data_IF_449597314322
#
_entry.id   IF_449597314322
#
_cell.length_a   1.000
_cell.length_b   1.000
_cell.length_c   1.000
_cell.angle_alpha   90.00
_cell.angle_beta   90.00
_cell.angle_gamma   90.00
#
_symmetry.space_group_name_H-M   'P 1'
#
loop_
_entity.id
_entity.type
_entity.pdbx_description
1 polymer ?
#
# COMPACT_ATOMS: atom_id res chain seq x y z
N UNK A 1 17.58 -1.56 -37.35
CA UNK A 1 16.94 0.48 -37.54
C UNK A 1 15.70 0.77 -37.42
N UNK A 2 15.26 0.92 -36.66
CA UNK A 2 14.30 2.12 -36.63
C UNK A 2 13.09 1.21 -35.75
N UNK A 3 13.17 1.29 -34.18
CA UNK A 3 11.39 1.46 -33.88
C UNK A 3 11.81 1.81 -32.44
N UNK A 4 12.46 3.14 -32.31
CA UNK A 4 12.80 3.88 -31.04
C UNK A 4 12.16 5.35 -31.38
N UNK A 5 11.60 6.04 -32.15
CA UNK A 5 10.88 7.34 -32.47
C UNK A 5 9.16 7.47 -32.38
N UNK A 6 8.29 6.21 -32.02
CA UNK A 6 6.93 6.84 -31.66
C UNK A 6 6.02 7.05 -30.88
N UNK A 7 7.18 7.11 -29.76
CA UNK A 7 6.91 7.09 -28.61
C UNK A 7 7.00 8.27 -27.34
N UNK A 8 7.29 9.11 -28.72
CA UNK A 8 7.46 11.09 -27.94
C UNK A 8 6.86 11.90 -28.54
N UNK A 9 5.73 11.82 -28.65
CA UNK A 9 4.84 12.52 -29.57
C UNK A 9 2.86 12.80 -28.86
N UNK A 10 3.51 12.08 -27.34
CA UNK A 10 1.81 12.24 -27.22
C UNK A 10 1.32 12.82 -25.99
N UNK A 11 2.94 13.74 -25.34
CA UNK A 11 2.85 14.29 -24.35
C UNK A 11 2.77 16.55 -24.48
N UNK A 12 2.12 16.67 -25.85
CA UNK A 12 2.57 18.28 -26.14
C UNK A 12 0.83 18.27 -26.91
N UNK A 13 -0.26 18.63 -25.82
CA UNK A 13 -1.72 18.57 -26.02
C UNK A 13 -2.27 18.81 -24.99
N UNK A 14 -2.69 19.45 -24.33
CA UNK A 14 -3.69 20.01 -22.97
C UNK A 14 -2.83 21.22 -22.93
N UNK A 15 -3.22 22.47 -23.69
CA UNK A 15 -3.23 23.92 -22.81
C UNK A 15 -4.06 24.86 -23.71
N UNK A 16 -4.75 25.58 -22.78
CA UNK A 16 -5.76 26.61 -22.51
C UNK A 16 -6.88 26.62 -23.15
N UNK A 17 -7.71 26.51 -22.07
CA UNK A 17 -9.29 27.60 -22.27
C UNK A 17 -9.79 27.21 -21.20
N UNK A 18 -10.38 28.04 -20.30
CA UNK A 18 -10.82 29.95 -20.92
C UNK A 18 -11.91 29.88 -19.38
N UNK A 19 -11.46 31.43 -19.19
CA UNK A 19 -12.36 31.61 -18.06
C UNK A 19 -13.40 32.38 -18.66
N UNK A 20 -14.57 31.90 -17.58
CA UNK A 20 -15.97 32.58 -17.98
C UNK A 20 -16.24 33.50 -16.40
N UNK A 21 -16.35 34.56 -16.54
CA UNK A 21 -16.55 35.43 -15.18
C UNK A 21 -18.36 35.11 -15.87
N UNK A 22 -19.29 35.14 -14.55
CA UNK A 22 -20.48 35.25 -14.40
C UNK A 22 -20.85 36.43 -13.27
N UNK A 23 -20.69 37.47 -13.58
CA UNK A 23 -21.25 38.72 -12.22
C UNK A 23 -22.70 38.86 -12.30
N UNK A 24 -23.58 38.96 -11.40
CA UNK A 24 -25.15 39.22 -11.38
C UNK A 24 -25.59 39.52 -10.21
N UNK A 25 -25.33 40.72 -9.61
CA UNK A 25 -26.40 41.61 -9.28
C UNK A 25 -27.55 40.78 -7.85
N UNK A 26 -27.86 41.64 -6.43
CA UNK A 26 -28.26 43.05 -6.76
C UNK A 26 -29.18 42.27 -5.65
N UNK A 27 -29.83 43.33 -4.40
CA UNK A 27 -31.20 43.64 -3.79
C UNK A 27 -30.45 44.10 -2.50
N UNK A 28 -30.66 45.50 -2.06
CA UNK A 28 -30.83 46.23 -1.85
C UNK A 28 -31.76 46.54 -0.45
N UNK A 29 -31.33 47.35 0.21
CA UNK A 29 -32.77 47.62 1.57
C UNK A 29 -31.61 47.68 2.92
N UNK A 30 -31.14 49.08 3.17
CA UNK A 30 -31.56 50.33 3.52
C UNK A 30 -31.67 50.20 5.09
N UNK A 31 -31.26 51.16 6.21
CA UNK A 31 -31.27 51.91 7.61
C UNK A 31 -30.14 51.90 8.04
N UNK A 32 -29.54 52.82 8.12
CA UNK A 32 -29.62 54.23 9.48
C UNK A 32 -28.82 54.01 10.30
N UNK A 33 -27.97 54.59 10.66
CA UNK A 33 -27.21 55.38 12.22
C UNK A 33 -26.54 54.84 13.08
N UNK A 34 -25.21 55.78 13.37
CA UNK A 34 -25.04 55.63 14.60
C UNK A 34 -23.18 55.98 14.72
N UNK A 35 -22.65 57.04 14.72
CA UNK A 35 -21.35 57.67 15.08
C UNK A 35 -21.06 56.93 16.17
N UNK A 36 -19.83 56.26 16.85
CA UNK A 36 -19.30 57.39 18.53
C UNK A 36 -17.77 56.46 18.04
N UNK A 37 -17.24 58.04 18.15
CA UNK A 37 -15.21 57.71 18.33
C UNK A 37 -15.12 57.48 20.09
N UNK A 38 -14.56 56.72 20.32
CA UNK A 38 -13.73 56.85 21.25
C UNK A 38 -12.57 56.20 21.35
N UNK A 39 -11.36 56.94 21.74
CA UNK A 39 -10.36 56.95 22.16
C UNK A 39 -9.77 56.27 23.46
N UNK A 40 -8.54 55.84 23.07
CA UNK A 40 -7.24 56.04 23.89
C UNK A 40 -7.73 54.37 25.10
N UNK A 41 -6.17 54.10 24.72
CA UNK A 41 -5.38 54.06 25.84
C UNK A 41 -4.19 53.25 25.48
N UNK A 42 -2.78 53.17 25.63
CA UNK A 42 -1.73 52.23 25.55
C UNK A 42 -1.76 51.41 26.58
N UNK A 43 -1.62 49.98 26.24
CA UNK A 43 -0.99 48.96 26.97
C UNK A 43 0.44 48.08 26.41
N UNK A 44 1.47 48.55 27.26
CA UNK A 44 2.63 47.71 27.07
C UNK A 44 2.66 46.42 26.30
N UNK A 45 3.71 46.23 25.70
CA UNK A 45 3.92 44.87 25.28
C UNK A 45 4.64 43.83 25.98
N UNK A 46 4.12 43.33 26.50
CA UNK A 46 4.84 42.48 27.20
C UNK A 46 5.65 41.03 26.47
N UNK A 47 7.13 41.64 25.82
CA UNK A 47 8.02 40.24 25.89
C UNK A 47 7.35 38.70 26.36
N UNK A 48 6.32 38.30 26.13
CA UNK A 48 6.21 36.64 26.28
C UNK A 48 7.48 35.70 25.97
N UNK A 49 8.45 35.19 26.98
CA UNK A 49 9.65 34.74 26.30
C UNK A 49 9.06 33.04 25.16
N UNK A 50 9.06 33.20 23.91
CA UNK A 50 8.86 31.68 23.44
C UNK A 50 9.42 30.83 23.75
N UNK A 51 8.83 29.63 24.68
CA UNK A 51 8.87 28.96 25.00
C UNK A 51 9.23 27.96 23.32
N UNK A 52 9.77 27.27 23.19
CA UNK A 52 10.25 26.66 21.96
C UNK A 52 9.68 24.94 22.38
N UNK A 53 8.62 25.01 23.02
CA UNK A 53 8.27 23.46 22.81
C UNK A 53 7.80 22.96 21.80
N UNK A 54 8.58 22.02 20.98
CA UNK A 54 7.94 21.66 19.80
C UNK A 54 6.95 21.26 19.91
N UNK A 55 6.00 21.55 19.19
CA UNK A 55 4.59 21.16 18.68
C UNK A 55 4.67 19.83 17.97
N UNK A 56 4.70 18.19 19.51
CA UNK A 56 4.83 17.34 18.85
C UNK A 56 3.67 17.13 18.57
N UNK A 57 3.42 16.94 17.36
CA UNK A 57 2.25 16.62 16.70
C UNK A 57 1.62 15.13 17.40
N UNK A 58 0.24 14.72 17.80
CA UNK A 58 0.33 13.65 18.09
C UNK A 58 -0.66 13.10 17.44
N UNK A 59 -0.45 13.95 15.99
CA UNK A 59 -1.66 13.00 14.80
C UNK A 59 -0.69 12.72 13.82
N UNK A 60 -0.62 11.26 13.45
CA UNK A 60 0.16 10.51 12.70
C UNK A 60 -0.27 10.07 11.22
N UNK A 61 -0.27 10.27 10.28
CA UNK A 61 -0.69 9.48 9.20
C UNK A 61 -0.01 8.19 8.72
N UNK A 62 -0.80 7.28 8.30
CA UNK A 62 -0.64 6.58 7.88
C UNK A 62 -1.35 5.93 7.07
N UNK A 63 -0.47 5.20 6.02
CA UNK A 63 -1.16 4.81 4.70
C UNK A 63 -1.14 3.39 4.54
N UNK A 64 -2.40 2.85 3.95
CA UNK A 64 -2.52 1.14 4.22
C UNK A 64 -1.99 0.86 2.27
N UNK A 65 -3.71 0.56 1.75
CA UNK A 65 -3.74 -0.21 0.80
C UNK A 65 -5.11 0.04 0.49
N UNK A 66 -5.83 -0.57 -0.85
CA UNK A 66 -7.21 -1.05 -0.77
C UNK A 66 -7.70 -1.41 -0.09
N UNK A 67 -9.30 -0.96 -0.17
CA UNK A 67 -9.95 -1.56 1.23
C UNK A 67 -10.24 -3.20 1.05
N UNK A 68 -10.08 -3.58 0.07
CA UNK A 68 -10.72 -5.38 -0.38
C UNK A 68 -9.12 -6.14 -0.23
N UNK A 69 -7.82 -5.35 0.54
CA UNK A 69 -7.12 -6.26 0.59
C UNK A 69 -6.81 -6.14 2.40
N UNK A 70 -5.58 -6.80 2.67
CA UNK A 70 -4.85 -7.15 3.87
C UNK A 70 -4.37 -6.18 4.72
N UNK A 71 -4.12 -5.18 3.79
CA UNK A 71 -3.31 -3.58 4.19
C UNK A 71 -4.27 -2.76 5.69
N UNK A 72 -5.55 -2.54 4.74
CA UNK A 72 -6.33 -1.60 5.23
C UNK A 72 -7.31 -1.87 6.37
N UNK A 73 -7.81 -3.14 6.56
CA UNK A 73 -8.48 -4.31 7.81
C UNK A 73 -7.18 -3.91 9.41
N UNK A 74 -5.91 -4.31 8.92
CA UNK A 74 -4.89 -4.30 9.70
C UNK A 74 -5.02 -3.35 10.62
N UNK A 75 -4.53 -2.20 9.25
CA UNK A 75 -3.96 -0.64 9.63
C UNK A 75 -5.22 -0.28 10.77
N UNK A 76 -6.25 -0.38 10.79
CA UNK A 76 -7.17 0.10 11.25
C UNK A 76 -7.95 -0.63 12.55
N UNK A 77 -6.72 -1.72 12.64
CA UNK A 77 -6.97 -2.81 13.78
C UNK A 77 -5.38 -1.97 14.33
N UNK A 78 -4.32 -1.86 14.26
CA UNK A 78 -3.13 -0.80 14.80
C UNK A 78 -3.45 0.58 15.19
N UNK A 79 -4.46 0.92 14.03
CA UNK A 79 -5.01 2.42 14.36
C UNK A 79 -6.12 2.12 15.90
N UNK A 80 -6.78 1.07 16.00
CA UNK A 80 -7.33 0.77 17.58
C UNK A 80 -6.27 0.62 18.53
N UNK A 81 -5.48 -0.26 18.70
CA UNK A 81 -4.79 -0.45 19.32
C UNK A 81 -3.49 0.42 20.10
N UNK A 82 -2.91 1.38 18.38
CA UNK A 82 -2.50 2.54 19.22
C UNK A 82 -2.99 3.76 19.94
N UNK A 83 -4.11 4.30 19.43
CA UNK A 83 -5.26 5.10 19.97
C UNK A 83 -5.60 4.78 22.08
N UNK A 84 -5.79 3.33 21.86
CA UNK A 84 -6.04 3.09 23.20
C UNK A 84 -5.06 2.88 24.01
N UNK A 85 -3.56 2.98 24.24
CA UNK A 85 -2.48 2.52 24.56
C UNK A 85 -1.26 3.63 24.54
N UNK A 86 -1.68 4.76 23.50
CA UNK A 86 -1.00 6.17 23.47
C UNK A 86 -1.78 7.40 23.42
N UNK A 87 -1.00 8.50 23.78
CA UNK A 87 -1.70 9.77 22.93
C UNK A 87 -1.80 10.21 21.98
N UNK A 88 -1.42 9.04 20.83
CA UNK A 88 -1.35 9.23 19.03
C UNK A 88 -2.50 8.68 19.03
N UNK A 89 -3.03 9.15 17.61
CA UNK A 89 -4.00 9.56 16.69
C UNK A 89 -3.39 8.65 15.42
N UNK A 90 -4.17 7.81 14.95
CA UNK A 90 -3.45 7.37 13.27
C UNK A 90 -4.56 8.00 12.29
N UNK A 91 -4.38 8.68 11.57
CA UNK A 91 -5.38 8.66 10.64
C UNK A 91 -5.08 8.18 9.27
N UNK A 92 -5.46 6.45 9.14
CA UNK A 92 -5.35 5.60 8.21
C UNK A 92 -6.07 6.14 6.77
N UNK A 93 -5.06 5.98 5.75
CA UNK A 93 -5.42 6.04 4.67
C UNK A 93 -5.59 4.93 3.37
N UNK A 94 -6.88 4.80 2.93
CA UNK A 94 -6.68 3.83 1.91
C UNK A 94 -5.74 4.48 0.60
N UNK A 95 -5.16 3.73 -0.14
CA UNK A 95 -4.03 4.22 -0.86
C UNK A 95 -3.92 3.30 -2.09
N UNK A 96 -2.63 3.44 -3.37
CA UNK A 96 -2.64 2.12 -4.03
C UNK A 96 -1.70 1.43 -3.95
N UNK A 97 -1.38 1.43 -2.52
CA UNK A 97 -0.35 0.18 -1.66
C UNK A 97 1.09 0.90 -2.15
N UNK A 98 2.07 0.05 -2.23
CA UNK A 98 4.03 0.17 -2.28
C UNK A 98 4.23 1.17 -2.79
N UNK A 99 3.98 0.97 -3.71
CA UNK A 99 4.99 2.16 -4.50
C UNK A 99 4.63 3.76 -4.42
N UNK A 100 3.10 3.91 -4.38
CA UNK A 100 2.42 4.82 -3.84
C UNK A 100 2.81 5.37 -2.70
N UNK A 101 3.00 4.40 -1.48
CA UNK A 101 3.18 4.61 0.19
C UNK A 101 4.70 5.11 0.08
N UNK A 102 5.33 4.58 -0.96
CA UNK A 102 6.84 5.06 -0.33
C UNK A 102 7.26 6.44 -1.32
N UNK A 103 6.24 6.64 -1.68
CA UNK A 103 6.78 7.85 -2.25
C UNK A 103 5.99 9.16 -1.28
N UNK A 104 4.65 8.78 -0.43
CA UNK A 104 4.35 9.39 0.39
C UNK A 104 4.91 9.20 1.65
N UNK A 105 6.03 8.32 2.11
CA UNK A 105 7.06 8.32 2.98
C UNK A 105 7.85 9.20 2.44
N UNK A 106 8.91 9.27 1.35
CA UNK A 106 9.66 10.33 1.47
C UNK A 106 9.45 11.80 1.08
N UNK A 107 8.45 12.09 0.66
CA UNK A 107 7.82 13.68 0.76
C UNK A 107 7.21 13.92 1.88
N UNK A 108 7.30 12.99 3.08
CA UNK A 108 6.36 13.53 4.58
C UNK A 108 5.23 13.81 4.28
N UNK A 109 4.12 13.04 3.19
CA UNK A 109 2.90 12.99 3.24
C UNK A 109 2.17 12.18 4.04
N UNK A 110 2.99 10.77 4.50
CA UNK A 110 2.68 10.16 5.63
C UNK A 110 4.09 10.17 6.85
N UNK A 111 3.74 9.59 8.01
CA UNK A 111 4.27 9.30 8.90
C UNK A 111 4.60 7.78 8.94
N UNK A 112 3.53 7.04 8.61
CA UNK A 112 3.59 5.31 8.36
C UNK A 112 2.87 5.02 7.47
N UNK A 113 3.74 4.03 6.86
CA UNK A 113 2.75 3.00 5.76
C UNK A 113 3.18 1.90 5.66
N UNK A 114 2.16 0.70 5.32
CA UNK A 114 2.20 -0.61 5.14
C UNK A 114 2.98 -0.74 3.85
N UNK A 115 4.10 -1.24 3.52
CA UNK A 115 4.96 -1.69 1.86
C UNK A 115 5.25 -3.09 1.78
N UNK A 116 5.29 -3.57 0.79
CA UNK A 116 6.43 -4.59 0.80
C UNK A 116 7.60 -4.76 0.64
N UNK A 117 8.07 -5.59 1.48
CA UNK A 117 9.61 -5.53 1.62
C UNK A 117 10.46 -5.40 0.39
N UNK A 118 10.22 -6.30 -0.64
CA UNK A 118 11.06 -6.11 -1.77
C UNK A 118 10.74 -4.41 -2.62
N UNK A 119 9.76 -3.95 -2.32
CA UNK A 119 9.61 -2.25 -2.38
C UNK A 119 10.22 -1.42 -2.24
N UNK A 120 10.58 -1.73 -0.39
CA UNK A 120 11.51 -0.91 0.63
C UNK A 120 12.73 -1.40 -0.45
N UNK A 121 13.26 -2.30 -0.43
CA UNK A 121 14.61 -2.69 -1.06
C UNK A 121 14.67 -2.17 -2.67
N UNK A 122 14.05 -1.78 -3.18
CA UNK A 122 14.02 -1.10 -4.34
C UNK A 122 14.15 0.26 -4.42
N UNK A 123 13.18 0.88 -3.61
CA UNK A 123 13.33 1.81 -3.32
C UNK A 123 14.28 2.82 -2.55
N UNK A 124 15.28 2.07 -1.65
CA UNK A 124 16.10 2.18 -1.01
C UNK A 124 17.74 2.35 -1.61
N UNK A 125 18.09 0.93 -2.63
CA UNK A 125 19.19 1.09 -3.85
C UNK A 125 18.59 1.94 -4.75
N UNK A 126 17.36 2.69 -5.16
CA UNK A 126 17.22 3.17 -6.33
C UNK A 126 17.19 2.05 -7.40
N UNK A 127 16.51 1.10 -7.49
CA UNK A 127 16.31 -0.21 -8.76
C UNK A 127 15.22 -0.60 -8.36
N UNK A 128 15.29 -1.58 -9.38
CA UNK A 128 13.92 -2.89 -9.52
C UNK A 128 12.80 -1.96 -10.67
N UNK A 129 12.17 -1.32 -10.12
CA UNK A 129 11.36 -0.31 -10.74
C UNK A 129 11.42 1.52 -11.17
N UNK A 130 11.06 1.01 -12.67
CA UNK A 130 11.23 2.68 -13.23
C UNK A 130 10.94 3.95 -12.19
N UNK A 131 10.21 3.86 -11.88
CA UNK A 131 10.16 4.54 -10.35
C UNK A 131 11.29 5.46 -9.91
N UNK A 132 11.86 4.08 -9.37
CA UNK A 132 13.28 4.33 -7.99
C UNK A 132 14.20 4.31 -8.94
N UNK A 133 14.56 3.74 -10.39
CA UNK A 133 15.88 3.54 -11.04
C UNK A 133 16.67 5.21 -11.17
N UNK A 134 17.85 5.04 -10.41
CA UNK A 134 18.69 6.02 -10.55
C UNK A 134 18.40 6.99 -9.20
N UNK A 135 17.11 6.70 -8.09
CA UNK A 135 16.49 7.67 -7.22
C UNK A 135 16.64 6.92 -5.98
N UNK A 136 17.07 6.65 -5.55
CA UNK A 136 17.26 6.19 -4.62
C UNK A 136 16.36 7.26 -2.80
N UNK A 137 15.55 6.38 -1.97
CA UNK A 137 14.73 7.11 -1.20
C UNK A 137 15.93 7.03 0.17
N UNK A 138 16.66 7.92 0.07
CA UNK A 138 17.57 7.79 1.63
C UNK A 138 16.99 7.49 2.90
N UNK A 139 15.89 8.27 3.06
CA UNK A 139 14.81 8.61 4.42
C UNK A 139 14.17 7.34 4.42
N UNK A 140 13.95 6.60 3.84
CA UNK A 140 12.99 5.66 4.31
C UNK A 140 13.67 4.36 4.95
N UNK A 141 12.87 3.67 6.02
CA UNK A 141 12.72 3.86 7.34
C UNK A 141 12.28 1.76 7.33
N UNK A 142 12.68 1.02 7.96
CA UNK A 142 11.94 0.00 8.45
C UNK A 142 11.41 -0.02 9.94
N UNK A 143 10.44 -0.34 10.34
CA UNK A 143 9.85 -0.77 11.26
C UNK A 143 9.74 -1.92 11.86
N UNK A 144 8.86 -2.45 11.36
CA UNK A 144 8.92 -4.53 11.36
C UNK A 144 8.12 -4.96 10.31
N UNK A 145 8.85 -6.16 10.20
CA UNK A 145 8.21 -7.17 9.45
C UNK A 145 6.86 -8.05 9.41
N UNK A 146 6.04 -8.21 9.07
CA UNK A 146 4.62 -8.57 10.01
C UNK A 146 4.08 -10.05 9.42
N UNK A 147 3.59 -10.41 8.05
CA UNK A 147 3.46 -11.43 7.60
C UNK A 147 3.26 -11.28 6.21
N UNK A 148 3.71 -12.74 5.56
CA UNK A 148 3.76 -13.27 4.17
C UNK A 148 2.95 -12.46 3.15
N UNK A 149 3.14 -12.01 2.75
CA UNK A 149 2.20 -11.16 1.47
C UNK A 149 1.87 -12.41 0.17
N UNK A 150 0.99 -13.59 0.16
CA UNK A 150 0.66 -14.33 -0.51
C UNK A 150 0.36 -14.58 -1.99
N UNK A 151 1.32 -14.60 -3.53
CA UNK A 151 0.59 -14.34 -4.81
C UNK A 151 -0.32 -15.16 -4.91
N UNK A 152 -1.61 -14.69 -4.68
CA UNK A 152 -3.26 -15.33 -5.19
C UNK A 152 -3.12 -14.87 -6.86
N UNK A 153 -2.95 -15.55 -8.04
CA UNK A 153 -3.60 -15.58 -8.82
C UNK A 153 -5.55 -16.02 -9.12
N UNK A 154 -6.27 -15.22 -9.21
CA UNK A 154 -7.72 -15.89 -9.05
C UNK A 154 -8.34 -15.65 -10.40
N UNK A 155 -8.88 -16.90 -11.28
CA UNK A 155 -9.77 -16.60 -12.19
C UNK A 155 -11.04 -17.31 -11.69
N UNK A 156 -11.59 -17.55 -12.54
CA UNK A 156 -13.65 -18.14 -12.56
C UNK A 156 -13.36 -19.88 -13.89
N UNK A 157 -13.96 -20.66 -12.42
CA UNK A 157 -13.88 -21.67 -13.51
C UNK A 157 -14.31 -21.58 -14.61
N UNK A 158 -15.35 -20.48 -15.30
CA UNK A 158 -15.53 -20.28 -16.87
C UNK A 158 -14.87 -20.41 -17.48
N UNK A 159 -14.00 -19.73 -17.19
CA UNK A 159 -13.18 -18.85 -18.54
C UNK A 159 -11.71 -20.15 -18.82
N UNK A 160 -12.10 -21.13 -18.08
CA UNK A 160 -10.77 -22.45 -18.48
C UNK A 160 -9.50 -22.35 -18.15
N UNK A 161 -9.02 -21.34 -17.17
CA UNK A 161 -7.52 -21.12 -17.08
C UNK A 161 -7.29 -21.92 -15.98
N UNK A 162 -6.42 -22.98 -15.79
CA UNK A 162 -6.29 -24.02 -14.81
C UNK A 162 -4.57 -24.18 -14.27
N UNK A 163 -4.02 -23.60 -15.16
CA UNK A 163 -2.48 -23.07 -15.43
C UNK A 163 -1.82 -21.97 -15.61
N UNK A 164 -0.69 -21.92 -15.58
CA UNK A 164 0.21 -20.24 -15.79
C UNK A 164 -0.20 -20.32 -17.49
N UNK A 165 0.21 -21.49 -17.76
CA UNK A 165 0.36 -21.50 -19.51
C UNK A 165 -0.89 -20.52 -20.15
N UNK A 166 -2.22 -20.88 -19.78
CA UNK A 166 -3.40 -20.31 -19.90
C UNK A 166 -2.94 -19.10 -19.76
N UNK A 167 -2.69 -18.42 -19.36
CA UNK A 167 -2.76 -16.90 -19.12
C UNK A 167 -2.05 -16.36 -20.04
N UNK A 168 -1.44 -17.07 -21.09
CA UNK A 168 -1.06 -16.21 -22.70
C UNK A 168 -2.36 -16.09 -23.42
N UNK A 169 -2.54 -15.07 -24.07
CA UNK A 169 -3.86 -14.00 -24.54
C UNK A 169 -4.51 -13.72 -23.79
N UNK A 170 -4.63 -13.96 -22.50
CA UNK A 170 -5.67 -13.20 -21.32
C UNK A 170 -5.91 -12.31 -21.20
N UNK A 171 -6.82 -11.57 -20.99
CA UNK A 171 -6.93 -10.09 -20.37
C UNK A 171 -6.81 -10.32 -18.80
N UNK A 172 -5.49 -9.27 -17.97
CA UNK A 172 -5.62 -9.62 -16.92
C UNK A 172 -5.24 -8.64 -16.14
N UNK A 173 -5.80 -8.77 -14.85
CA UNK A 173 -5.50 -7.44 -13.86
C UNK A 173 -3.99 -7.65 -13.20
N UNK A 174 -3.22 -6.71 -13.18
CA UNK A 174 -1.89 -6.80 -12.38
C UNK A 174 -1.74 -6.42 -10.97
N UNK A 175 -2.93 -5.78 -10.71
CA UNK A 175 -2.81 -4.50 -9.75
C UNK A 175 -3.31 -3.53 -9.55
N UNK A 176 -3.31 -2.45 -8.68
CA UNK A 176 -3.50 -1.57 -9.18
C UNK A 176 -2.28 -0.09 -9.43
N UNK A 177 -2.38 0.71 -10.37
CA UNK A 177 -1.15 0.94 -10.92
C UNK A 177 -0.48 2.07 -9.72
N UNK A 178 1.10 1.65 -9.76
CA UNK A 178 1.80 1.67 -8.42
C UNK A 178 1.82 1.12 -7.25
N UNK A 179 1.17 -0.12 -7.58
CA UNK A 179 0.87 -1.16 -6.40
C UNK A 179 2.34 -2.36 -6.67
N UNK A 180 2.74 -2.87 -4.92
CA UNK A 180 3.68 -3.51 -5.30
C UNK A 180 3.07 -5.27 -5.57
N UNK A 181 1.87 -5.21 -6.29
CA UNK A 181 1.05 -5.96 -6.71
C UNK A 181 1.34 -6.41 -8.58
N UNK A 182 1.22 -4.95 -8.68
CA UNK A 182 1.67 -4.62 -9.99
C UNK A 182 3.47 -5.29 -10.51
N UNK A 183 4.53 -4.76 -9.49
CA UNK A 183 5.13 -5.19 -9.77
C UNK A 183 5.36 -6.80 -9.51
N UNK A 184 5.25 -7.25 -8.70
CA UNK A 184 4.81 -8.81 -8.41
C UNK A 184 4.62 -9.34 -9.51
N UNK A 185 3.57 -9.20 -10.23
CA UNK A 185 2.58 -9.79 -11.08
C UNK A 185 3.61 -9.99 -12.70
N UNK A 186 4.13 -8.72 -12.73
CA UNK A 186 5.04 -8.43 -14.02
C UNK A 186 6.46 -9.30 -14.15
N UNK A 187 6.94 -9.15 -12.54
CA UNK A 187 8.38 -10.08 -12.53
C UNK A 187 7.73 -11.64 -12.75
N UNK A 188 6.99 -11.93 -12.24
CA UNK A 188 6.22 -13.38 -12.49
C UNK A 188 6.05 -14.01 -13.41
N UNK A 189 5.29 -12.90 -14.19
CA UNK A 189 4.68 -13.16 -15.79
C UNK A 189 6.11 -12.97 -16.53
N UNK A 190 6.95 -12.49 -16.63
CA UNK A 190 8.10 -12.43 -17.38
C UNK A 190 8.87 -13.65 -17.39
N UNK A 191 9.06 -13.84 -15.58
CA UNK A 191 9.92 -15.24 -15.12
C UNK A 191 9.74 -16.78 -15.93
N UNK A 192 8.40 -16.29 -15.88
CA UNK A 192 7.57 -17.67 -16.44
C UNK A 192 7.10 -17.85 -17.96
N UNK A 193 7.71 -16.49 -18.35
CA UNK A 193 7.63 -16.33 -20.23
C UNK A 193 6.33 -15.91 -21.21
N UNK A 194 5.52 -15.45 -20.24
CA UNK A 194 3.81 -15.21 -20.25
C UNK A 194 4.48 -13.48 -20.62
N UNK A 195 4.83 -13.23 -22.19
CA UNK A 195 4.99 -11.48 -22.84
C UNK A 195 3.20 -11.12 -23.26
N UNK A 196 2.50 -12.75 -24.12
CA UNK A 196 1.71 -11.63 -24.49
C UNK A 196 0.14 -11.65 -23.92
N UNK A 197 -0.50 -11.19 -23.00
CA UNK A 197 -1.32 -11.17 -22.48
C UNK A 197 -2.36 -9.54 -22.44
N UNK A 198 -2.92 -9.26 -22.32
CA UNK A 198 -3.67 -7.63 -22.12
C UNK A 198 -3.75 -7.58 -20.93
N UNK A 199 -2.90 -6.12 -20.19
CA UNK A 199 -2.28 -5.77 -18.86
C UNK A 199 -4.08 -5.13 -18.31
N UNK A 200 -4.41 -5.13 -17.58
CA UNK A 200 -5.56 -4.37 -17.20
C UNK A 200 -4.81 -4.11 -15.85
N UNK A 201 -5.56 -2.54 -14.90
CA UNK A 201 -4.97 -2.20 -13.64
C UNK A 201 -6.46 -1.53 -12.71
N UNK A 202 -6.39 -2.58 -11.89
CA UNK A 202 -7.61 -1.88 -10.75
C UNK A 202 -7.20 -2.56 -9.51
N UNK A 203 -7.69 -1.94 -8.20
CA UNK A 203 -7.77 -2.57 -6.98
C UNK A 203 -8.26 -3.52 -6.92
N UNK A 204 -8.60 -4.47 -5.48
CA UNK A 204 -8.74 -6.05 -5.78
C UNK A 204 -10.52 -6.46 -5.61
N UNK A 205 -11.12 -5.08 -5.27
CA UNK A 205 -12.70 -5.26 -5.12
C UNK A 205 -13.06 -5.13 -6.20
N UNK A 206 -12.60 -3.94 -7.56
CA UNK A 206 -12.89 -3.49 -8.87
C UNK A 206 -12.60 -4.49 -9.91
N UNK A 207 -11.27 -5.37 -9.16
CA UNK A 207 -11.11 -6.67 -9.83
C UNK A 207 -11.51 -7.82 -9.95
N UNK A 208 -11.96 -7.87 -9.16
CA UNK A 208 -13.45 -9.20 -8.63
C UNK A 208 -14.68 -8.70 -9.22
N UNK A 209 -14.83 -7.79 -9.23
CA UNK A 209 -16.35 -7.02 -9.90
C UNK A 209 -16.04 -7.32 -11.51
N UNK A 210 -14.93 -6.70 -12.12
CA UNK A 210 -14.65 -7.59 -13.63
C UNK A 210 -14.24 -8.81 -13.77
N UNK A 211 -13.92 -9.69 -12.96
CA UNK A 211 -13.81 -11.05 -13.47
C UNK A 211 -15.53 -11.87 -12.72
N UNK A 212 -15.90 -11.47 -12.21
CA UNK A 212 -18.18 -11.54 -12.06
C UNK A 212 -18.37 -11.23 -12.97
N UNK A 213 -18.02 -10.08 -14.10
CA UNK A 213 -18.97 -9.54 -15.11
C UNK A 213 -17.92 -10.21 -16.46
N UNK A 214 -17.02 -11.24 -16.25
CA UNK A 214 -16.17 -11.42 -17.40
C UNK A 214 -15.30 -10.38 -17.89
N UNK A 215 -15.20 -9.08 -17.66
CA UNK A 215 -14.54 -8.27 -17.92
C UNK A 215 -12.88 -7.68 -18.06
N UNK A 216 -12.54 -9.06 -17.33
CA UNK A 216 -11.10 -10.01 -17.33
C UNK A 216 -11.13 -11.14 -17.34
N UNK A 217 -10.03 -12.87 -17.42
CA UNK A 217 -10.10 -13.39 -17.78
C UNK A 217 -9.33 -14.01 -16.23
N UNK A 218 -8.28 -13.02 -15.81
CA UNK A 218 -7.65 -13.67 -14.46
C UNK A 218 -7.04 -12.05 -13.54
N UNK A 219 -6.93 -12.14 -12.35
CA UNK A 219 -6.39 -10.73 -11.40
C UNK A 219 -5.27 -11.24 -10.53
N UNK A 220 -3.98 -10.62 -10.53
CA UNK A 220 -3.40 -10.86 -9.36
C UNK A 220 -3.92 -10.47 -8.06
N UNK A 221 -3.68 -10.83 -7.34
CA UNK A 221 -3.94 -10.23 -5.53
C UNK A 221 -3.28 -10.44 -4.71
N UNK A 222 -2.27 -9.91 -4.14
CA UNK A 222 -1.25 -10.12 -3.19
C UNK A 222 -1.48 -9.58 -2.17
N UNK A 223 -1.51 -10.60 -0.92
CA UNK A 223 -1.48 -10.36 0.57
C UNK A 223 -2.13 -11.29 1.47
N UNK A 224 -2.26 -11.13 2.51
CA UNK A 224 -2.32 -12.66 3.25
C UNK A 224 -3.51 -12.80 3.16
N UNK A 225 -3.43 -14.42 2.77
CA UNK A 225 -4.60 -15.22 2.77
C UNK A 225 -5.49 -15.62 4.48
N UNK A 226 -6.52 -15.38 4.23
CA UNK A 226 -7.90 -15.00 3.03
C UNK A 226 -7.82 -13.72 2.64
N UNK A 227 -7.68 -13.25 1.76
CA UNK A 227 -8.48 -11.66 1.13
C UNK A 227 -9.73 -11.11 0.89
N UNK A 228 -10.27 -10.40 1.42
CA UNK A 228 -11.37 -10.03 1.72
C UNK A 228 -12.27 -10.07 0.01
N UNK A 229 -11.50 -9.61 -0.63
CA UNK A 229 -12.46 -9.42 -1.91
C UNK A 229 -11.97 -11.20 -2.87
N UNK A 230 -11.00 -11.48 -3.03
CA UNK A 230 -11.51 -12.94 -2.95
C UNK A 230 -12.76 -14.02 -2.16
N UNK A 231 -13.12 -13.55 -1.02
CA UNK A 231 -13.59 -14.40 -0.20
C UNK A 231 -15.09 -13.77 -0.91
N UNK A 232 -14.97 -12.83 -0.66
CA UNK A 232 -16.33 -12.11 -1.42
C UNK A 232 -16.54 -12.64 -3.19
N UNK A 233 -15.93 -12.85 -3.48
CA UNK A 233 -15.89 -13.42 -5.16
C UNK A 233 -16.30 -14.89 -4.95
N UNK A 234 -15.28 -15.37 -3.88
CA UNK A 234 -15.83 -16.88 -3.99
C UNK A 234 -16.95 -17.37 -3.28
N UNK A 235 -17.86 -16.15 -2.68
CA UNK A 235 -19.12 -16.51 -2.22
C UNK A 235 -20.19 -16.65 -3.09
N UNK A 236 -20.23 -16.30 -4.37
CA UNK A 236 -21.00 -16.00 -5.69
C UNK A 236 -20.71 -16.58 -6.94
N UNK A 237 -19.46 -16.63 -6.98
CA UNK A 237 -18.53 -17.26 -8.18
C UNK A 237 -17.49 -18.75 -7.73
N UNK A 238 -17.97 -19.61 -9.07
CA UNK A 238 -16.99 -20.78 -9.03
C UNK A 238 -15.67 -20.23 -9.27
N UNK A 239 -14.67 -19.67 -7.70
CA UNK A 239 -13.28 -19.08 -8.11
C UNK A 239 -12.24 -20.47 -8.35
N UNK A 240 -11.19 -20.49 -9.03
CA UNK A 240 -9.87 -21.44 -9.62
C UNK A 240 -8.91 -20.19 -9.27
N UNK A 241 -7.93 -20.87 -8.05
CA UNK A 241 -7.02 -20.11 -7.91
C UNK A 241 -5.75 -20.74 -8.93
N UNK A 242 -5.03 -20.27 -9.66
CA UNK A 242 -3.72 -21.09 -10.37
C UNK A 242 -2.33 -21.24 -9.47
N UNK A 243 -2.04 -21.93 -9.49
CA UNK A 243 -1.07 -22.49 -9.01
C UNK A 243 0.24 -21.87 -9.09
N UNK A 244 1.64 -21.81 -8.36
CA UNK A 244 3.14 -21.37 -9.10
C UNK A 244 4.39 -22.49 -8.33
N UNK A 245 3.99 -23.55 -8.80
CA UNK A 245 4.34 -24.87 -8.96
C UNK A 245 5.49 -25.13 -9.55
N UNK A 246 6.60 -26.19 -9.39
CA UNK A 246 7.17 -27.10 -9.99
C UNK A 246 8.27 -25.83 -10.41
N UNK A 247 8.57 -26.64 -11.96
CA UNK A 247 9.90 -25.72 -12.67
C UNK A 247 9.42 -23.81 -12.84
N UNK A 248 7.66 -23.43 -13.12
CA UNK A 248 7.71 -22.07 -12.73
C UNK A 248 7.63 -21.48 -11.32
N UNK A 249 7.87 -22.50 -10.31
CA UNK A 249 7.92 -21.24 -8.88
C UNK A 249 9.66 -21.66 -8.83
N UNK A 250 10.26 -22.80 -9.34
CA UNK A 250 11.87 -22.04 -9.52
C UNK A 250 12.38 -21.38 -10.40
N UNK A 251 12.20 -21.02 -11.55
CA UNK A 251 12.40 -19.85 -12.62
C UNK A 251 11.62 -18.35 -11.47
N UNK A 252 10.83 -18.11 -11.08
CA UNK A 252 10.61 -17.23 -10.29
C UNK A 252 11.06 -16.73 -9.26
N UNK A 253 11.86 -17.81 -8.14
CA UNK A 253 12.45 -17.83 -7.30
C UNK A 253 14.04 -17.46 -7.26
N UNK A 254 14.48 -17.95 -8.73
CA UNK A 254 15.54 -17.86 -9.68
C UNK A 254 15.58 -16.46 -10.01
N UNK A 255 14.60 -15.34 -10.48
CA UNK A 255 14.83 -14.30 -11.41
C UNK A 255 14.64 -13.67 -10.08
N UNK A 256 14.10 -13.43 -9.06
CA UNK A 256 13.70 -12.65 -8.03
C UNK A 256 13.67 -13.29 -6.20
N UNK A 257 14.94 -12.74 -5.64
CA UNK A 257 15.13 -13.85 -4.51
C UNK A 257 14.35 -13.52 -3.52
N UNK A 258 13.50 -12.41 -3.52
CA UNK A 258 12.54 -11.52 -2.28
C UNK A 258 11.43 -12.39 -2.49
N UNK A 259 11.18 -13.69 -3.32
CA UNK A 259 10.09 -14.76 -3.54
C UNK A 259 10.27 -16.01 -2.66
N UNK A 260 9.50 -16.16 -1.79
CA UNK A 260 9.71 -17.36 -0.13
C UNK A 260 8.49 -17.77 -1.17
N UNK A 261 8.78 -19.59 -0.84
CA UNK A 261 7.81 -20.44 -0.90
C UNK A 261 6.42 -20.30 0.13
N UNK A 262 5.15 -20.22 -0.41
CA UNK A 262 4.38 -20.02 0.21
C UNK A 262 3.13 -21.02 -0.21
N UNK A 263 2.01 -21.37 0.44
CA UNK A 263 0.66 -22.30 -0.14
C UNK A 263 -0.41 -21.69 0.70
N UNK A 264 -1.53 -21.78 0.10
CA UNK A 264 -2.86 -21.21 0.45
C UNK A 264 -3.19 -22.28 0.77
N UNK A 265 -3.67 -22.56 2.28
CA UNK A 265 -4.18 -23.70 2.63
C UNK A 265 -5.61 -24.12 1.86
N UNK A 266 -5.80 -24.85 1.48
CA UNK A 266 -7.15 -25.73 1.09
C UNK A 266 -8.67 -25.44 2.06
N UNK A 267 -10.08 -25.11 1.50
CA UNK A 267 -10.83 -24.43 2.20
C UNK A 267 -10.59 -23.18 2.55
N UNK A 268 -9.56 -22.27 2.09
CA UNK A 268 -9.34 -20.98 2.48
C UNK A 268 -10.60 -20.11 1.93
N UNK A 269 -10.72 -20.36 0.62
CA UNK A 269 -11.60 -19.70 -0.18
C UNK A 269 -12.75 -20.65 -0.73
N UNK A 270 -14.20 -20.55 -0.71
CA UNK A 270 -15.44 -21.21 -0.77
C UNK A 270 -15.01 -21.78 -2.31
N UNK A 271 -15.84 -23.25 -2.43
CA UNK A 271 -14.79 -24.31 -3.82
C UNK A 271 -13.71 -24.60 -3.88
N UNK A 272 -12.64 -23.93 -3.38
CA UNK A 272 -11.20 -24.47 -3.27
C UNK A 272 -10.64 -24.99 -1.91
N UNK A 273 -10.71 -26.55 -2.43
CA UNK A 273 -10.85 -27.46 -1.26
C UNK A 273 -8.89 -27.97 -1.20
N UNK A 274 -8.63 -28.28 -2.40
CA UNK A 274 -7.25 -28.67 -2.02
C UNK A 274 -5.98 -27.52 -1.83
N UNK A 275 -5.23 -27.31 -0.98
CA UNK A 275 -4.04 -26.46 -1.08
C UNK A 275 -3.35 -26.05 -2.19
N UNK A 276 -3.53 -24.66 -2.73
CA UNK A 276 -2.83 -23.79 -3.52
C UNK A 276 -1.22 -23.43 -3.20
N UNK A 277 0.04 -24.40 -4.21
CA UNK A 277 1.25 -24.39 -3.98
C UNK A 277 1.35 -22.43 -4.58
N UNK A 278 1.79 -21.87 -4.30
CA UNK A 278 2.39 -20.34 -4.81
C UNK A 278 3.89 -19.72 -4.43
N UNK A 279 3.89 -18.56 -4.47
CA UNK A 279 5.13 -18.12 -3.78
C UNK A 279 4.01 -16.72 -2.68
N UNK A 280 5.15 -15.90 -1.94
CA UNK A 280 4.89 -14.79 -1.29
C UNK A 280 6.15 -13.74 -1.07
N UNK A 281 6.10 -12.85 -0.68
CA UNK A 281 6.72 -11.32 -0.90
C UNK A 281 6.39 -11.25 1.14
N UNK A 282 6.64 -10.36 1.94
CA UNK A 282 6.76 -9.63 3.13
C UNK A 282 6.35 -8.38 3.34
N UNK A 283 5.37 -8.71 3.87
CA UNK A 283 4.47 -7.04 4.39
C UNK A 283 5.54 -6.75 5.43
N UNK A 284 5.50 -5.08 5.23
CA UNK A 284 6.17 -4.24 6.37
C UNK A 284 5.72 -3.07 6.53
N UNK A 285 5.81 -2.72 7.86
CA UNK A 285 5.33 -1.61 8.21
C UNK A 285 7.07 -0.80 8.46
N UNK A 286 6.84 0.43 7.26
CA UNK A 286 7.85 1.25 7.14
C UNK A 286 7.26 3.00 7.39
N UNK A 287 8.82 3.78 7.69
CA UNK A 287 8.80 4.79 8.62
C UNK A 287 9.53 5.91 7.36
N UNK A 288 9.43 6.93 8.06
CA UNK A 288 10.71 7.91 7.00
C UNK A 288 11.47 8.54 8.31
N UNK A 289 12.69 8.95 8.05
CA UNK A 289 13.70 9.25 9.20
C UNK A 289 13.18 10.95 9.41
N UNK A 290 12.21 11.22 9.15
CA UNK A 290 11.36 12.82 9.85
C UNK A 290 10.85 12.64 10.81
N UNK A 291 10.24 11.08 11.18
CA UNK A 291 9.06 11.06 12.50
C UNK A 291 9.84 10.83 13.79
N UNK A 292 9.78 11.13 14.42
CA UNK A 292 10.92 11.27 15.76
C UNK A 292 10.80 9.78 16.04
N UNK A 293 11.95 9.64 17.17
CA UNK A 293 12.21 8.14 17.14
C UNK A 293 11.39 8.25 18.63
N UNK A 294 10.82 9.40 19.10
CA UNK A 294 9.91 8.75 20.17
C UNK A 294 8.34 8.46 19.98
N UNK A 295 8.08 8.93 18.73
CA UNK A 295 6.69 8.37 18.33
C UNK A 295 7.08 6.89 17.65
N UNK A 296 8.10 6.72 17.09
CA UNK A 296 8.44 5.47 16.34
C UNK A 296 8.06 4.36 17.49
N UNK A 297 9.01 5.20 18.40
CA UNK A 297 9.23 3.27 19.15
C UNK A 297 7.74 3.41 20.23
N UNK A 298 7.03 4.04 20.54
CA UNK A 298 5.81 4.64 21.55
C UNK A 298 4.57 3.73 20.46
N UNK A 299 4.56 4.22 19.02
CA UNK A 299 3.74 3.33 18.27
C UNK A 299 4.07 2.16 18.20
N UNK A 300 4.94 1.29 17.92
CA UNK A 300 5.90 0.27 18.04
C UNK A 300 5.44 -0.80 19.01
N UNK A 301 5.67 -0.07 20.27
CA UNK A 301 5.35 -0.67 21.59
C UNK A 301 4.65 -1.18 21.86
N UNK A 302 3.15 -0.20 21.35
CA UNK A 302 2.14 -0.07 21.89
C UNK A 302 0.90 -1.34 20.77
N UNK A 303 2.18 -1.40 18.84
CA UNK A 303 1.16 -2.27 18.64
C UNK A 303 1.89 -3.79 19.06
N UNK A 304 3.17 -4.10 19.72
CA UNK A 304 3.95 -5.09 19.39
C UNK A 304 3.61 -5.66 21.14
N UNK A 305 3.35 -4.96 22.15
CA UNK A 305 2.58 -5.57 23.32
C UNK A 305 1.55 -5.71 23.62
N UNK A 306 0.54 -5.13 22.33
CA UNK A 306 -0.46 -5.81 22.63
C UNK A 306 -1.56 -6.65 21.32
N UNK A 307 -0.49 -7.89 20.92
CA UNK A 307 -0.62 -8.00 19.49
C UNK A 307 -1.92 -9.57 19.78
N UNK A 308 -2.64 -9.75 21.11
CA UNK A 308 -3.11 -10.12 21.58
C UNK A 308 -4.44 -9.47 21.37
N UNK A 309 -4.74 -7.99 20.84
CA UNK A 309 -6.10 -7.55 20.40
C UNK A 309 -6.09 -7.42 18.98
N UNK A 310 -4.96 -8.40 18.02
CA UNK A 310 -5.15 -8.33 16.61
C UNK A 310 -6.18 -9.65 16.63
N UNK A 311 -6.79 -9.54 15.30
CA UNK A 311 -7.80 -10.60 14.92
C UNK A 311 -7.65 -11.48 13.61
N UNK A 312 -6.33 -10.46 13.00
CA UNK A 312 -6.15 -10.78 11.37
C UNK A 312 -4.63 -10.83 11.70
N UNK A 313 -4.02 -12.21 11.09
CA UNK A 313 -2.38 -12.65 10.70
C UNK A 313 -1.89 -13.08 12.28
N UNK A 314 -2.57 -13.13 12.87
CA UNK A 314 -2.17 -13.27 14.45
C UNK A 314 -0.90 -14.58 14.70
N UNK A 315 -1.45 -15.56 13.35
CA UNK A 315 -0.43 -16.65 13.46
C UNK A 315 1.20 -16.14 13.06
N UNK A 316 1.31 -14.74 12.35
CA UNK A 316 2.30 -14.26 11.68
C UNK A 316 2.83 -13.32 12.51
N UNK A 317 2.17 -12.64 12.98
CA UNK A 317 2.73 -11.10 13.12
C UNK A 317 3.25 -11.45 15.03
N UNK A 318 4.31 -11.13 15.52
CA UNK A 318 5.10 -11.50 16.57
C UNK A 318 6.66 -10.48 16.82
N UNK A 319 7.02 -10.33 17.98
CA UNK A 319 7.85 -9.34 18.22
C UNK A 319 9.12 -10.22 17.55
N UNK A 320 9.51 -11.43 17.82
CA UNK A 320 10.65 -12.11 18.04
C UNK A 320 10.48 -12.03 16.13
N UNK A 321 9.49 -12.16 15.09
CA UNK A 321 9.69 -12.37 14.12
C UNK A 321 9.71 -11.00 13.19
N UNK A 322 9.74 -9.71 14.19
CA UNK A 322 9.11 -8.54 13.39
C UNK A 322 10.86 -7.66 12.89
N UNK A 323 11.78 -8.79 12.62
CA UNK A 323 12.96 -8.08 12.01
C UNK A 323 13.71 -9.18 10.94
N UNK A 324 13.11 -10.02 11.01
CA UNK A 324 12.98 -11.58 9.82
C UNK A 324 12.67 -11.01 8.07
N UNK A 325 14.02 -11.21 7.70
CA UNK A 325 14.42 -10.36 6.34
C UNK A 325 14.36 -8.98 6.00
N UNK A 326 14.12 -8.39 7.15
CA UNK A 326 13.91 -6.44 6.84
C UNK A 326 14.96 -6.11 5.59
N UNK A 327 14.41 -5.55 4.72
CA UNK A 327 15.61 -5.07 3.14
C UNK A 327 16.24 -4.15 3.60
N UNK A 328 15.73 -2.76 4.63
CA UNK A 328 15.87 -1.58 4.47
C UNK A 328 16.23 -1.59 6.64
N UNK A 329 17.27 -0.38 6.86
CA UNK A 329 17.70 -0.18 8.00
C UNK A 329 16.68 0.20 8.76
N UNK A 330 16.61 -0.29 10.37
CA UNK A 330 15.05 0.07 11.09
C UNK A 330 15.86 2.01 11.90
N UNK A 331 13.93 1.98 11.42
CA UNK A 331 14.62 3.67 12.57
C UNK A 331 14.78 3.18 13.63
N UNK A 332 15.76 4.29 14.63
CA UNK A 332 15.98 4.38 15.50
C UNK A 332 15.05 4.07 16.66
N UNK A 333 13.68 4.61 16.56
CA UNK A 333 12.60 4.11 17.77
C UNK A 333 12.20 2.96 17.40
N UNK A 334 12.02 2.09 16.06
CA UNK A 334 11.86 0.86 16.54
C UNK A 334 12.90 -0.08 17.04
N UNK A 335 14.33 0.29 16.40
CA UNK A 335 15.43 -0.05 17.38
C UNK A 335 16.06 -0.21 18.37
N UNK A 336 15.19 0.85 19.25
CA UNK A 336 14.73 1.16 20.77
C UNK A 336 14.19 0.02 21.57
N UNK A 337 12.96 0.12 20.15
CA UNK A 337 12.09 -1.00 21.09
C UNK A 337 12.59 -2.60 21.05
N UNK A 338 12.88 -2.99 19.80
CA UNK A 338 13.58 -4.13 19.64
C UNK A 338 14.87 -4.32 20.67
N UNK A 339 15.29 -3.56 21.22
CA UNK A 339 16.89 -3.59 21.83
C UNK A 339 18.15 -3.31 21.05
N UNK A 340 18.17 -3.03 19.53
CA UNK A 340 18.82 -3.29 19.08
C UNK A 340 20.43 -1.74 18.79
#
# INVERSE_FOLDING_TARGET
>A
MSSKETRRRFLEAAGIAGVAALAGCSGNGGGDGGDTETEGDGGTATEDGGDSGGDTSTRLSWHAGGTGGTYYPLSNEFKTIVEANTDYTLNVQSTGASVENVGSLSDGSADFALIQNDIAYFAKNGTGIETFEGNAIENLQGVATLYPETITIVTLESTGIETLSDLSGATINTGDLGSGTQVNANQILEAVGITDYNEQNAGFSQASEQLANGDIDAAFVVGGWPVGAIEDLATTNDVNIVSIEGDNRAAVKDAASWFADDTIPGGTYSGVSDPVETVAVQAMIATNSGVSAEAVENVTAAIFDNLDELTIKTDFITADSAQDGMSIELHEGAAAYFGE
#
